data_IF_012757751833
#
_entry.id   IF_012757751833
#
_cell.length_a   1.000
_cell.length_b   1.000
_cell.length_c   1.000
_cell.angle_alpha   90.00
_cell.angle_beta   90.00
_cell.angle_gamma   90.00
#
_symmetry.space_group_name_H-M   'P 1'
#
loop_
_entity.id
_entity.type
_entity.pdbx_description
1 polymer ?
#
# COMPACT_ATOMS: atom_id res chain seq x y z
N UNK A 1 21.48 -3.86 -1.28
CA UNK A 1 20.73 -4.81 -1.10
C UNK A 1 18.96 -4.13 -1.81
N UNK A 2 18.27 -4.50 -2.50
CA UNK A 2 16.80 -5.15 -3.18
C UNK A 2 16.09 -5.12 -1.76
N UNK A 3 15.16 -4.57 -1.52
CA UNK A 3 13.77 -4.49 -0.05
C UNK A 3 13.33 -5.45 -0.77
N UNK A 4 12.79 -6.32 0.14
CA UNK A 4 11.89 -7.56 -0.64
C UNK A 4 10.68 -6.85 0.43
N UNK A 5 9.65 -7.09 -0.69
CA UNK A 5 8.65 -6.60 -1.11
C UNK A 5 7.10 -7.75 -0.92
N UNK A 6 6.19 -7.11 0.19
CA UNK A 6 5.00 -7.83 0.54
C UNK A 6 3.97 -6.81 -0.20
N UNK A 7 2.63 -7.30 -0.80
CA UNK A 7 1.83 -6.43 -1.60
C UNK A 7 0.21 -6.96 -1.08
N UNK A 8 -0.69 -6.64 -0.52
CA UNK A 8 -1.68 -7.05 0.62
C UNK A 8 -3.18 -6.52 -0.41
N UNK A 9 -4.05 -7.41 -0.81
CA UNK A 9 -5.28 -6.95 -1.26
C UNK A 9 -4.98 -6.84 -2.79
N UNK A 10 -5.45 -7.93 -3.84
CA UNK A 10 -5.41 -8.27 -5.08
C UNK A 10 -6.13 -7.61 -6.03
N UNK A 11 -7.20 -6.20 -5.46
CA UNK A 11 -8.87 -6.06 -5.74
C UNK A 11 -8.57 -5.18 -7.15
N UNK A 12 -9.16 -4.93 -7.90
CA UNK A 12 -8.95 -3.91 -8.95
C UNK A 12 -8.04 -3.08 -9.18
N UNK A 13 -7.82 -2.59 -8.24
CA UNK A 13 -6.46 -1.31 -8.14
C UNK A 13 -4.67 -2.58 -7.85
N UNK A 14 -5.30 -3.06 -6.69
CA UNK A 14 -3.87 -4.37 -6.26
C UNK A 14 -3.36 -4.53 -7.21
N UNK A 15 -4.28 -5.37 -7.99
CA UNK A 15 -4.23 -6.40 -8.55
C UNK A 15 -2.84 -6.22 -9.72
N UNK A 16 -2.90 -4.69 -10.93
CA UNK A 16 -1.93 -4.55 -11.31
C UNK A 16 -1.14 -3.86 -10.89
N UNK A 17 -1.38 -3.09 -9.71
CA UNK A 17 0.17 -2.89 -9.29
C UNK A 17 0.85 -3.74 -8.55
N UNK A 18 0.57 -4.31 -7.77
CA UNK A 18 1.45 -5.70 -7.97
C UNK A 18 1.99 -6.32 -8.51
N UNK A 19 1.35 -6.45 -9.84
CA UNK A 19 2.16 -7.09 -10.79
C UNK A 19 3.12 -6.41 -12.09
N UNK A 20 3.09 -4.66 -11.30
CA UNK A 20 4.11 -4.18 -12.17
C UNK A 20 5.11 -4.03 -11.18
N UNK A 21 4.94 -4.55 -10.19
CA UNK A 21 6.02 -4.44 -9.05
C UNK A 21 6.71 -6.11 -9.08
N UNK A 22 6.01 -6.39 -9.48
CA UNK A 22 6.29 -8.16 -9.75
C UNK A 22 7.40 -8.34 -11.36
N UNK A 23 7.39 -7.32 -12.36
CA UNK A 23 7.52 -7.20 -13.34
C UNK A 23 9.62 -6.55 -13.26
N UNK A 24 9.21 -5.62 -11.92
CA UNK A 24 10.71 -4.84 -11.69
C UNK A 24 11.52 -5.52 -11.00
N UNK A 25 10.77 -6.73 -9.93
CA UNK A 25 11.63 -7.19 -8.67
C UNK A 25 10.81 -8.52 -8.33
N UNK A 26 11.37 -9.55 -8.91
CA UNK A 26 10.80 -10.98 -8.62
C UNK A 26 10.77 -11.20 -7.07
N UNK A 27 11.20 -10.60 -6.60
CA UNK A 27 11.35 -10.80 -4.77
C UNK A 27 10.18 -10.06 -4.02
N UNK A 28 8.82 -9.98 -4.52
CA UNK A 28 7.39 -10.03 -4.14
C UNK A 28 6.67 -11.17 -3.40
N UNK A 29 6.09 -10.98 -2.77
CA UNK A 29 5.08 -11.43 -1.84
C UNK A 29 3.87 -11.19 -1.55
N UNK A 30 2.85 -11.46 -2.04
CA UNK A 30 1.46 -11.55 -2.40
C UNK A 30 -0.06 -12.29 -1.03
N UNK A 31 -0.59 -11.23 -0.86
CA UNK A 31 -1.31 -12.00 0.17
C UNK A 31 -3.26 -11.41 -0.61
N UNK A 32 -3.82 -12.18 -0.47
CA UNK A 32 -5.29 -11.36 -0.45
C UNK A 32 -6.11 -12.49 0.26
N UNK A 33 -6.92 -11.62 0.94
CA UNK A 33 -8.26 -12.54 1.86
C UNK A 33 -9.27 -13.78 0.89
N UNK A 34 -9.38 -13.47 -0.05
CA UNK A 34 -9.83 -14.93 -1.18
C UNK A 34 -8.51 -15.27 -2.06
N UNK A 35 -7.98 -16.33 -1.37
CA UNK A 35 -6.96 -16.90 -2.32
C UNK A 35 -6.98 -17.38 -3.27
N UNK A 36 -8.15 -17.66 -4.08
CA UNK A 36 -7.80 -17.95 -5.48
C UNK A 36 -7.67 -16.13 -6.41
N UNK A 37 -7.89 -14.77 -5.82
CA UNK A 37 -7.46 -13.93 -6.29
C UNK A 37 -5.41 -14.22 -6.58
N UNK A 38 -5.37 -14.58 -5.35
CA UNK A 38 -3.74 -14.67 -5.28
C UNK A 38 -3.20 -15.96 -6.51
N UNK A 39 -4.22 -16.89 -6.03
CA UNK A 39 -3.32 -17.41 -7.26
C UNK A 39 -3.68 -17.77 -8.99
N UNK A 40 -4.55 -16.32 -9.18
CA UNK A 40 -5.09 -16.44 -10.10
C UNK A 40 -4.00 -14.91 -10.96
N UNK A 41 -3.83 -14.03 -9.89
CA UNK A 41 -2.52 -13.08 -9.58
C UNK A 41 -1.16 -14.35 -10.32
N UNK A 42 -0.70 -15.28 -9.88
CA UNK A 42 0.27 -15.67 -9.83
C UNK A 42 0.25 -16.64 -11.28
N UNK A 43 -0.21 -16.82 -11.71
CA UNK A 43 -0.36 -16.84 -13.00
C UNK A 43 0.04 -16.26 -14.31
N UNK A 44 -0.37 -15.15 -13.54
CA UNK A 44 -0.02 -13.88 -15.11
C UNK A 44 1.70 -12.88 -14.32
N UNK A 45 2.06 -13.40 -13.22
CA UNK A 45 3.04 -12.09 -12.05
C UNK A 45 3.74 -13.58 -11.84
N UNK A 46 4.88 -13.21 -11.58
CA UNK A 46 5.78 -14.54 -10.19
C UNK A 46 5.70 -13.71 -9.01
N UNK A 47 5.72 -14.63 -7.78
CA UNK A 47 5.74 -14.24 -6.77
C UNK A 47 5.11 -15.16 -5.88
N UNK A 48 5.77 -15.05 -4.43
CA UNK A 48 5.20 -15.77 -3.40
C UNK A 48 3.54 -15.61 -2.57
N UNK A 49 2.91 -16.48 -3.14
CA UNK A 49 1.64 -16.38 -2.07
C UNK A 49 1.71 -16.61 -0.39
N UNK A 50 1.25 -15.82 -0.34
CA UNK A 50 1.57 -16.11 1.60
C UNK A 50 -0.41 -16.46 1.76
N UNK A 51 0.12 -17.20 3.17
CA UNK A 51 -1.45 -17.55 3.46
C UNK A 51 -2.65 -16.85 4.55
N UNK A 52 -1.40 -15.80 5.12
CA UNK A 52 -1.95 -14.33 6.08
C UNK A 52 -1.11 -13.37 6.08
N UNK A 53 -1.41 -12.25 6.22
CA UNK A 53 -0.86 -11.09 6.87
C UNK A 53 0.49 -11.37 7.41
N UNK A 54 0.32 -11.93 8.48
CA UNK A 54 1.75 -12.55 9.20
C UNK A 54 2.83 -13.01 8.60
N UNK A 55 2.52 -14.02 7.41
CA UNK A 55 3.73 -15.20 6.63
C UNK A 55 3.98 -13.58 5.67
N UNK A 56 3.49 -13.02 5.32
CA UNK A 56 3.70 -11.94 4.18
C UNK A 56 4.72 -11.04 5.10
N UNK A 57 4.55 -10.52 6.11
CA UNK A 57 5.19 -9.81 7.01
C UNK A 57 6.98 -10.21 6.87
N UNK A 58 6.82 -11.37 7.96
CA UNK A 58 8.15 -12.15 7.90
C UNK A 58 9.09 -12.23 6.51
N UNK A 59 8.22 -11.83 5.38
CA UNK A 59 8.78 -12.35 4.21
C UNK A 59 9.66 -11.06 3.67
N UNK A 60 8.96 -9.59 4.15
CA UNK A 60 8.64 -8.41 3.45
C UNK A 60 9.89 -7.07 4.46
N UNK A 61 9.98 -6.33 3.78
CA UNK A 61 10.81 -4.97 4.66
C UNK A 61 10.08 -3.82 4.07
N UNK A 62 9.26 -3.88 3.06
CA UNK A 62 8.02 -2.69 2.47
C UNK A 62 6.56 -3.64 2.09
N UNK A 63 5.93 -2.88 2.86
CA UNK A 63 4.03 -3.73 2.47
C UNK A 63 3.66 -2.48 1.74
N UNK A 64 3.07 -3.26 0.50
CA UNK A 64 2.07 -2.39 0.04
C UNK A 64 0.73 -2.42 0.38
N UNK A 65 -0.63 -1.74 0.82
CA UNK A 65 -1.67 -2.50 1.36
C UNK A 65 -2.83 -1.20 0.15
N UNK A 66 -3.72 -2.55 -0.67
CA UNK A 66 -4.89 -1.85 -1.08
C UNK A 66 -5.89 -2.66 -0.90
N UNK A 67 -6.81 -2.15 -0.22
CA UNK A 67 -8.31 -2.76 1.04
C UNK A 67 -9.58 -2.43 0.89
N UNK A 68 -10.25 -2.55 1.94
CA UNK A 68 -11.66 -2.15 1.54
C UNK A 68 -11.57 -0.50 2.00
N UNK A 69 -11.48 -0.58 3.77
CA UNK A 69 -12.31 0.59 4.23
C UNK A 69 -11.33 0.43 5.21
N UNK A 70 -11.00 1.33 6.49
CA UNK A 70 -10.47 1.69 7.63
C UNK A 70 -10.72 0.37 8.29
N UNK A 71 -11.67 -0.19 8.69
CA UNK A 71 -11.63 -1.86 9.67
C UNK A 71 -10.52 -2.77 9.11
N UNK A 72 -10.55 -2.83 7.67
CA UNK A 72 -10.31 -3.89 6.95
C UNK A 72 -8.61 -3.38 7.11
N UNK A 73 -8.34 -2.32 7.06
CA UNK A 73 -6.84 -2.03 7.21
C UNK A 73 -6.00 -2.25 8.70
N UNK A 74 -7.21 -1.97 10.37
CA UNK A 74 -6.71 -2.20 11.55
C UNK A 74 -6.35 -3.58 11.70
N UNK A 75 -7.52 -4.15 10.65
CA UNK A 75 -7.35 -5.91 10.99
C UNK A 75 -5.96 -6.69 10.30
N UNK A 76 -5.95 -6.22 9.20
CA UNK A 76 -4.59 -6.72 8.42
C UNK A 76 -3.41 -6.10 9.60
N UNK A 77 -3.33 -4.48 9.79
CA UNK A 77 -2.22 -4.27 10.89
C UNK A 77 -1.57 -4.92 12.15
N UNK A 78 -3.37 -4.91 12.78
CA UNK A 78 -3.32 -5.28 14.15
C UNK A 78 -4.19 -6.24 14.58
N UNK A 79 -4.58 -7.29 13.50
CA UNK A 79 -5.95 -7.96 13.75
C UNK A 79 -4.72 -9.08 14.18
N UNK A 80 -5.59 -10.67 14.77
CA UNK A 80 -4.84 -11.62 15.36
C UNK A 80 -3.33 -12.26 14.27
N UNK A 81 -3.28 -11.97 13.28
CA UNK A 81 -2.74 -12.56 11.79
C UNK A 81 -2.02 -10.90 11.13
N UNK A 82 -1.79 -9.89 11.78
CA UNK A 82 -1.68 -9.11 11.63
C UNK A 82 0.00 -8.90 11.28
N UNK A 83 0.06 -7.52 10.60
CA UNK A 83 1.90 -7.87 9.92
C UNK A 83 2.45 -6.85 11.23
N UNK A 84 2.00 -6.31 12.16
CA UNK A 84 2.29 -5.43 13.76
C UNK A 84 3.55 -6.43 14.00
N UNK A 85 3.23 -7.76 13.76
CA UNK A 85 4.22 -8.15 14.95
C UNK A 85 5.29 -9.20 14.73
N UNK A 86 5.23 -8.58 13.14
CA UNK A 86 5.78 -9.74 12.72
C UNK A 86 7.18 -9.14 11.64
N UNK A 87 6.64 -7.98 11.43
CA UNK A 87 7.66 -6.78 11.20
C UNK A 87 9.10 -6.29 11.72
N UNK A 88 10.10 -6.33 10.87
CA UNK A 88 11.40 -5.85 11.65
C UNK A 88 10.96 -4.44 12.03
N UNK A 89 12.01 -3.53 13.04
CA UNK A 89 12.86 -2.11 13.10
C UNK A 89 12.88 -1.55 11.64
N UNK A 90 12.77 -0.32 11.14
CA UNK A 90 12.86 -0.46 9.98
C UNK A 90 11.94 -0.21 8.87
N UNK A 91 10.74 -1.00 8.80
CA UNK A 91 10.04 -1.79 7.97
C UNK A 91 9.36 -0.46 7.64
N UNK A 92 8.63 -0.66 6.22
CA UNK A 92 7.54 0.66 6.01
C UNK A 92 6.30 -0.38 5.19
N UNK A 93 5.07 0.17 5.99
CA UNK A 93 4.08 -0.06 4.90
C UNK A 93 3.54 1.63 4.22
N UNK A 94 3.30 1.28 3.36
CA UNK A 94 2.62 2.25 2.43
C UNK A 94 1.51 1.70 2.22
N UNK A 95 -0.12 2.56 2.50
CA UNK A 95 -1.22 2.56 2.81
C UNK A 95 -1.68 2.97 1.72
N UNK A 96 -2.41 2.50 0.57
CA UNK A 96 -2.72 2.39 -1.06
C UNK A 96 -4.50 2.61 -0.60
N UNK A 97 -5.24 2.04 0.36
CA UNK A 97 -6.39 2.14 0.58
C UNK A 97 -6.76 3.87 0.96
N UNK A 98 -8.01 4.09 0.57
CA UNK A 98 -8.86 5.49 0.46
C UNK A 98 -9.43 5.01 1.77
N UNK A 99 -9.18 5.94 2.78
CA UNK A 99 -9.66 5.83 4.27
C UNK A 99 -9.44 7.07 5.16
N UNK A 100 -9.70 7.14 6.25
CA UNK A 100 -9.62 8.19 6.63
C UNK A 100 -8.24 9.01 7.20
N UNK A 101 -8.16 10.14 7.23
CA UNK A 101 -7.08 10.73 7.75
C UNK A 101 -6.47 10.33 9.07
N UNK A 102 -7.80 10.04 9.90
CA UNK A 102 -7.48 9.77 11.57
C UNK A 102 -7.17 8.58 11.59
N UNK A 103 -7.48 7.13 10.51
CA UNK A 103 -6.57 6.07 10.78
C UNK A 103 -5.13 6.38 10.12
N UNK A 104 -4.80 7.28 9.49
CA UNK A 104 -3.51 7.63 9.22
C UNK A 104 -2.95 7.45 10.41
N UNK A 105 -3.39 8.63 11.44
CA UNK A 105 -2.76 9.11 12.58
C UNK A 105 -2.79 7.93 13.94
N UNK A 106 -3.55 7.46 13.66
CA UNK A 106 -3.73 6.04 14.51
C UNK A 106 -2.80 5.01 14.04
N UNK A 107 -2.94 4.69 12.92
CA UNK A 107 -1.28 3.57 12.39
C UNK A 107 -0.29 4.21 12.76
N UNK A 108 -0.03 5.83 12.45
CA UNK A 108 1.28 6.30 12.88
C UNK A 108 1.62 5.71 14.43
N UNK A 109 0.77 6.45 15.27
CA UNK A 109 1.16 6.19 16.47
C UNK A 109 1.05 4.48 17.48
N UNK A 110 0.66 3.66 16.43
CA UNK A 110 0.76 2.38 16.57
C UNK A 110 1.91 1.57 16.86
N UNK A 111 2.49 2.24 15.42
CA UNK A 111 3.50 1.74 14.57
C UNK A 111 4.86 2.32 14.73
N UNK A 112 4.97 3.65 15.71
CA UNK A 112 6.21 4.49 15.56
C UNK A 112 6.91 3.84 16.95
N UNK A 113 6.23 3.40 17.62
CA UNK A 113 6.90 2.97 18.93
C UNK A 113 7.96 1.66 18.57
N UNK A 114 7.46 1.10 17.34
CA UNK A 114 7.87 -0.30 17.17
C UNK A 114 9.56 0.10 16.12
N UNK A 115 9.87 1.23 15.75
CA UNK A 115 10.26 1.81 14.66
C UNK A 115 9.76 1.46 13.45
N UNK A 116 8.45 0.83 12.84
CA UNK A 116 7.71 0.61 11.70
C UNK A 116 7.24 2.10 11.62
N UNK A 117 7.48 2.65 10.01
CA UNK A 117 6.94 3.19 9.12
C UNK A 117 5.83 3.43 9.19
N UNK A 118 4.45 4.32 8.86
CA UNK A 118 3.27 4.40 7.78
C UNK A 118 3.38 5.36 7.10
N UNK A 119 3.26 4.97 5.47
CA UNK A 119 2.92 6.38 4.56
C UNK A 119 1.47 5.79 4.62
N UNK A 120 0.44 6.79 4.52
CA UNK A 120 -1.26 6.85 3.69
C UNK A 120 -0.79 7.86 2.72
N UNK A 121 -0.98 6.58 1.90
CA UNK A 121 -0.21 6.86 -0.27
C UNK A 121 -1.28 6.78 -1.00
N UNK A 122 -2.62 7.02 -0.76
CA UNK A 122 -4.03 7.27 -1.85
C UNK A 122 -3.71 7.09 -3.12
N UNK A 123 -4.13 6.81 -3.69
CA UNK A 123 -4.22 6.65 -5.91
C UNK A 123 -5.29 7.18 -6.56
N UNK A 124 -4.77 8.08 -7.04
CA UNK A 124 -6.05 8.95 -8.23
C UNK A 124 -5.80 8.02 -9.56
N UNK A 125 -6.45 7.99 -10.67
CA UNK A 125 -6.11 7.63 -11.93
C UNK A 125 -7.51 6.25 -12.14
N UNK A 126 -7.69 5.56 -11.28
CA UNK A 126 -8.87 4.16 -11.15
C UNK A 126 -8.24 3.25 -11.78
N UNK A 127 -9.16 2.11 -12.27
CA UNK A 127 -8.43 0.61 -13.15
C UNK A 127 -7.37 1.13 -14.21
N UNK A 128 -7.64 2.07 -15.15
CA UNK A 128 -7.27 2.04 -16.07
C UNK A 128 -5.69 2.77 -16.04
N UNK A 129 -5.82 3.75 -14.96
CA UNK A 129 -4.29 3.99 -14.48
C UNK A 129 -3.37 2.88 -13.67
N UNK A 130 -4.25 2.16 -13.00
CA UNK A 130 -3.43 1.13 -11.96
C UNK A 130 -2.85 0.02 -13.47
N UNK A 131 -3.83 -0.05 -14.39
CA UNK A 131 -3.44 -1.00 -15.53
C UNK A 131 -2.50 -0.33 -16.23
N UNK A 132 -2.32 0.71 -16.84
CA UNK A 132 -1.46 1.25 -17.62
C UNK A 132 -0.01 2.04 -16.44
N UNK A 133 -0.02 1.61 -15.24
CA UNK A 133 1.08 1.80 -14.15
C UNK A 133 1.24 3.87 -14.58
N UNK A 134 -0.19 4.40 -14.38
CA UNK A 134 0.19 5.91 -14.45
C UNK A 134 -0.69 6.67 -13.22
N UNK A 135 -0.94 5.84 -12.17
CA UNK A 135 -1.32 6.44 -11.06
C UNK A 135 -0.86 7.77 -10.79
N UNK A 136 -1.39 8.63 -10.07
CA UNK A 136 -1.08 9.42 -9.15
C UNK A 136 -0.84 9.08 -7.70
N UNK A 137 0.00 9.29 -6.62
CA UNK A 137 -0.22 9.33 -5.35
C UNK A 137 0.36 10.57 -4.79
N UNK A 138 -0.47 10.57 -3.59
CA UNK A 138 -0.56 11.72 -2.77
C UNK A 138 0.48 11.22 -1.51
N UNK A 139 0.98 10.95 -0.83
CA UNK A 139 1.46 10.36 0.47
C UNK A 139 2.24 11.55 1.64
N UNK A 140 1.44 10.72 2.45
CA UNK A 140 1.74 11.59 3.73
C UNK A 140 2.21 10.72 4.84
N UNK A 141 2.84 11.46 5.89
CA UNK A 141 4.04 10.31 6.66
C UNK A 141 5.49 11.04 7.19
N UNK A 142 6.18 10.18 7.28
CA UNK A 142 6.95 10.25 7.48
C UNK A 142 8.31 10.72 6.48
N UNK A 143 8.79 11.54 6.35
CA UNK A 143 9.48 12.50 4.60
C UNK A 143 10.46 11.44 4.63
N UNK A 144 11.33 11.26 5.47
CA UNK A 144 12.59 9.99 5.40
C UNK A 144 11.78 8.81 4.74
N UNK A 145 11.30 8.19 5.25
CA UNK A 145 10.58 6.80 4.97
C UNK A 145 10.14 7.09 3.77
N UNK A 146 9.30 8.04 3.04
CA UNK A 146 8.64 8.49 2.08
C UNK A 146 10.26 8.28 1.15
N UNK A 147 10.63 9.11 1.18
CA UNK A 147 11.68 9.32 0.35
C UNK A 147 12.85 7.80 -0.04
N UNK A 148 12.61 6.92 0.97
CA UNK A 148 13.25 6.04 0.94
C UNK A 148 12.68 4.24 -0.09
N UNK A 149 11.13 4.81 -0.18
CA UNK A 149 9.66 4.35 -0.94
C UNK A 149 9.85 4.50 -2.23
N UNK A 150 10.16 5.87 -2.51
CA UNK A 150 9.24 6.32 -3.29
C UNK A 150 10.08 6.19 -5.06
N UNK A 151 11.20 5.31 -5.20
CA UNK A 151 11.62 4.74 -6.51
C UNK A 151 10.90 2.96 -6.57
N UNK A 152 10.81 2.83 -5.45
CA UNK A 152 10.06 1.18 -5.31
C UNK A 152 8.17 1.65 -5.93
N UNK A 153 7.49 2.63 -5.72
CA UNK A 153 6.49 2.98 -5.99
C UNK A 153 6.74 3.38 -7.87
N UNK A 154 7.45 3.83 -8.44
CA UNK A 154 7.65 4.51 -9.84
C UNK A 154 7.17 3.50 -10.73
N UNK A 155 7.01 1.91 -10.36
CA UNK A 155 6.62 0.90 -11.89
C UNK A 155 5.17 0.89 -12.13
N UNK A 156 4.06 1.76 -11.07
CA UNK A 156 2.57 1.83 -11.00
C UNK A 156 2.62 3.38 -11.43
N UNK A 157 3.36 4.26 -11.19
CA UNK A 157 3.10 5.76 -10.62
C UNK A 157 3.55 6.50 -12.33
N UNK A 158 2.22 7.76 -12.80
CA UNK A 158 2.97 8.55 -13.29
C UNK A 158 3.51 9.79 -12.46
N UNK A 159 2.84 9.67 -11.02
CA UNK A 159 3.12 11.24 -10.13
C UNK A 159 2.92 10.50 -8.99
N UNK A 160 4.20 11.08 -8.21
CA UNK A 160 3.88 10.49 -6.78
C UNK A 160 4.51 12.34 -6.06
N UNK A 161 3.71 12.52 -5.39
CA UNK A 161 3.67 13.73 -4.52
C UNK A 161 3.82 13.65 -2.46
N UNK A 162 4.64 14.16 -2.13
CA UNK A 162 4.99 14.40 -0.55
C UNK A 162 3.95 14.95 -0.22
N UNK A 163 3.18 14.84 0.62
CA UNK A 163 2.08 16.05 1.20
C UNK A 163 1.74 16.71 2.41
N UNK A 164 2.51 16.18 3.13
CA UNK A 164 2.69 17.01 4.69
C UNK A 164 3.04 15.44 5.88
N UNK A 165 2.85 15.64 6.87
CA UNK A 165 3.05 14.55 7.92
C UNK A 165 1.59 13.41 7.70
N UNK A 166 1.71 12.64 8.69
CA UNK A 166 0.48 11.44 8.68
C UNK A 166 -1.15 12.14 8.61
N UNK A 167 -1.59 11.25 7.43
CA UNK A 167 -2.98 11.87 7.13
C UNK A 167 -3.01 13.23 6.24
N UNK A 168 -1.88 13.07 5.86
CA UNK A 168 -1.52 14.70 4.64
C UNK A 168 -2.22 13.93 3.55
N UNK A 169 -1.98 12.71 2.81
CA UNK A 169 -2.36 12.10 1.82
C UNK A 169 -3.73 11.65 1.80
N UNK A 170 -4.63 11.37 2.89
CA UNK A 170 -5.65 10.98 2.62
C UNK A 170 -6.66 12.22 2.78
N UNK A 171 -5.99 13.37 3.34
CA UNK A 171 -7.08 14.53 3.27
C UNK A 171 -6.94 15.17 2.10
N UNK A 172 -5.56 15.23 1.23
CA UNK A 172 -5.45 15.77 -0.02
C UNK A 172 -6.39 14.66 -1.24
N UNK A 173 -6.43 13.25 -1.24
CA UNK A 173 -7.40 12.77 -1.43
C UNK A 173 -8.88 13.04 -1.55
N UNK A 174 -9.04 13.59 -0.42
CA UNK A 174 -10.38 14.09 -0.07
C UNK A 174 -11.23 14.98 -0.82
N UNK A 175 -9.82 16.28 -0.97
CA UNK A 175 -10.74 17.30 -1.73
C UNK A 175 -10.30 16.80 -2.85
N UNK A 176 -9.41 16.19 -3.83
CA UNK A 176 -9.27 15.66 -5.42
C UNK A 176 -10.71 14.64 -5.33
N UNK A 177 -11.30 14.19 -4.80
CA UNK A 177 -12.57 13.35 -4.42
C UNK A 177 -13.73 14.39 -4.96
N UNK A 178 -13.44 15.75 -4.00
CA UNK A 178 -14.83 16.51 -3.90
C UNK A 178 -14.69 17.27 -4.80
N UNK A 179 -13.09 17.77 -5.26
CA UNK A 179 -13.54 18.71 -6.97
C UNK A 179 -13.90 17.89 -7.82
N UNK A 180 -13.60 16.41 -8.45
CA UNK A 180 -13.98 15.51 -9.49
C UNK A 180 -15.75 15.27 -9.07
N UNK A 181 -16.33 15.23 -7.83
CA UNK A 181 -17.48 15.23 -7.83
C UNK A 181 -18.35 16.62 -8.39
N UNK A 182 -17.62 17.37 -7.54
CA UNK A 182 -18.11 18.78 -8.02
C UNK A 182 -18.22 19.20 -9.86
N UNK A 183 -17.40 18.50 -10.44
CA UNK A 183 -16.90 19.14 -12.32
C UNK A 183 -18.08 17.76 -12.62
N UNK A 184 -18.74 16.88 -12.22
CA UNK A 184 -19.26 15.73 -12.69
C UNK A 184 -20.82 16.25 -12.86
N UNK A 185 -21.25 17.25 -11.59
CA UNK A 185 -22.75 17.85 -11.76
C UNK A 185 -22.65 19.02 -12.51
#
# INVERSE_FOLDING_TARGET
MSKALGFIGLGVMGFPMAGHLANQNNNISVFNRTLEKSKTWNTKYQGVICNSPAELAKLSDVIMICIGNDNDVRDVISGREGVINYLKEGSIIVDHTTTSSELSKEMNELLNPKDIFYIDAPVSGGEAGAQSGQLSIMAGGDKDAFNLIKNILEPYTKFIKYMGPSGSGQLTKMVNQICIAGLIQ
#
